data_IF_506059908167
#
_entry.id   IF_506059908167
#
_cell.length_a   1.000
_cell.length_b   1.000
_cell.length_c   1.000
_cell.angle_alpha   90.00
_cell.angle_beta   90.00
_cell.angle_gamma   90.00
#
_symmetry.space_group_name_H-M   'P 1'
#
loop_
_entity.id
_entity.type
_entity.pdbx_description
1 polymer ?
#
# COMPACT_ATOMS: atom_id res chain seq x y z
N UNK A 1 48.29 -17.83 -17.85
CA UNK A 1 47.16 -19.28 -17.18
C UNK A 1 47.24 -19.03 -15.77
N UNK A 2 47.80 -18.42 -14.87
CA UNK A 2 47.57 -18.33 -13.77
C UNK A 2 47.15 -16.79 -12.88
N UNK A 3 47.49 -16.03 -13.59
CA UNK A 3 46.77 -14.12 -13.78
C UNK A 3 45.55 -13.87 -14.35
N UNK A 4 45.11 -14.76 -15.27
CA UNK A 4 43.72 -14.71 -16.07
C UNK A 4 43.17 -15.39 -14.99
N UNK A 5 43.17 -16.43 -14.22
CA UNK A 5 42.21 -17.10 -13.39
C UNK A 5 41.83 -16.15 -11.95
N UNK A 6 43.03 -15.26 -11.66
CA UNK A 6 43.08 -14.58 -10.59
C UNK A 6 42.05 -13.52 -11.15
N UNK A 7 42.17 -13.00 -12.40
CA UNK A 7 41.81 -11.46 -12.34
C UNK A 7 40.07 -11.66 -13.26
N UNK A 8 39.96 -13.40 -13.21
CA UNK A 8 38.34 -13.50 -13.80
C UNK A 8 38.18 -13.81 -12.37
N UNK A 9 38.73 -13.98 -11.33
CA UNK A 9 37.92 -13.92 -9.85
C UNK A 9 37.75 -12.79 -9.37
N UNK A 10 38.73 -11.80 -9.35
CA UNK A 10 38.54 -10.28 -8.92
C UNK A 10 37.40 -9.89 -10.17
N UNK A 11 37.58 -9.70 -10.98
CA UNK A 11 36.22 -9.85 -11.39
C UNK A 11 34.96 -10.21 -11.36
N UNK A 12 34.82 -11.36 -11.04
CA UNK A 12 33.51 -12.13 -10.12
C UNK A 12 33.04 -11.75 -8.74
N UNK A 13 34.09 -11.60 -8.40
CA UNK A 13 33.70 -10.78 -6.97
C UNK A 13 33.38 -9.25 -7.04
N UNK A 14 33.73 -8.21 -8.07
CA UNK A 14 33.73 -7.64 -8.42
C UNK A 14 32.14 -6.86 -8.64
N UNK A 15 31.65 -7.91 -9.51
CA UNK A 15 30.21 -7.83 -9.84
C UNK A 15 29.51 -8.49 -9.19
N UNK A 16 29.92 -9.46 -8.62
CA UNK A 16 29.18 -10.45 -7.77
C UNK A 16 29.02 -9.91 -6.55
N UNK A 17 29.79 -9.17 -5.58
CA UNK A 17 29.30 -8.32 -4.49
C UNK A 17 28.01 -7.53 -4.76
N UNK A 18 28.30 -6.50 -5.51
CA UNK A 18 27.11 -5.56 -5.68
C UNK A 18 26.01 -6.22 -5.87
N UNK A 19 25.87 -7.28 -6.97
CA UNK A 19 24.30 -7.93 -7.02
C UNK A 19 23.46 -8.70 -5.87
N UNK A 20 24.69 -9.28 -5.25
CA UNK A 20 24.54 -9.61 -3.80
C UNK A 20 23.64 -8.47 -2.73
N UNK A 21 24.32 -7.32 -2.59
CA UNK A 21 23.83 -6.49 -2.45
C UNK A 21 22.43 -6.05 -2.31
N UNK A 22 22.12 -5.67 -3.67
CA UNK A 22 21.15 -5.32 -4.38
C UNK A 22 20.28 -6.17 -4.71
N UNK A 23 20.53 -7.62 -4.76
CA UNK A 23 19.36 -9.03 -4.23
C UNK A 23 18.94 -8.54 -2.68
N UNK A 24 19.86 -8.29 -1.99
CA UNK A 24 19.40 -8.11 -0.47
C UNK A 24 18.49 -6.99 0.20
N UNK A 25 18.60 -5.78 -0.41
CA UNK A 25 18.09 -4.50 -0.61
C UNK A 25 16.47 -4.95 -0.85
N UNK A 26 16.78 -5.54 -2.52
CA UNK A 26 14.87 -5.76 -2.59
C UNK A 26 14.58 -7.19 -1.67
N UNK A 27 14.82 -7.88 -1.33
CA UNK A 27 14.32 -8.75 -0.16
C UNK A 27 13.85 -7.82 1.00
N UNK A 28 14.92 -7.28 1.32
CA UNK A 28 14.75 -5.90 2.86
C UNK A 28 13.71 -4.96 2.26
N UNK A 29 13.47 -4.51 0.99
CA UNK A 29 12.51 -4.01 1.07
C UNK A 29 10.78 -4.37 0.55
N UNK A 30 10.87 -5.46 0.51
CA UNK A 30 9.83 -6.64 0.31
C UNK A 30 9.07 -6.37 1.29
N UNK A 31 10.10 -7.12 2.33
CA UNK A 31 8.99 -7.53 4.12
C UNK A 31 9.05 -6.28 4.77
N UNK A 32 9.30 -5.29 4.24
CA UNK A 32 8.98 -3.99 4.88
C UNK A 32 8.19 -3.60 4.10
N UNK A 33 7.30 -4.00 3.22
CA UNK A 33 5.71 -3.53 2.44
C UNK A 33 5.13 -4.46 2.88
N UNK A 34 5.60 -5.90 3.08
CA UNK A 34 4.12 -6.62 3.63
C UNK A 34 4.06 -6.41 5.24
N UNK A 35 5.30 -6.20 6.00
CA UNK A 35 4.93 -5.52 7.47
C UNK A 35 3.75 -4.51 7.43
N UNK A 36 4.35 -3.50 6.11
CA UNK A 36 3.29 -2.46 6.30
C UNK A 36 2.12 -2.65 6.16
N UNK A 37 1.93 -3.45 5.17
CA UNK A 37 0.05 -3.74 4.67
C UNK A 37 -0.74 -4.66 5.82
N UNK A 38 0.27 -5.59 6.26
CA UNK A 38 -0.07 -5.88 7.52
C UNK A 38 -0.73 -5.31 8.92
N UNK A 39 0.41 -4.28 8.81
CA UNK A 39 0.14 -3.21 10.09
C UNK A 39 -0.87 -2.44 9.82
N UNK A 40 -1.42 -2.05 7.81
CA UNK A 40 -2.45 -1.27 7.92
C UNK A 40 -3.63 -2.75 8.03
N UNK A 41 -3.70 -3.40 7.81
CA UNK A 41 -4.89 -4.72 8.02
C UNK A 41 -5.33 -4.62 9.32
N UNK A 42 -4.39 -5.13 10.36
CA UNK A 42 -4.11 -5.12 11.53
C UNK A 42 -4.79 -3.75 12.39
N UNK A 43 -4.98 -2.59 12.08
CA UNK A 43 -5.21 -1.48 12.65
C UNK A 43 -6.82 -1.14 12.52
N UNK A 44 -7.33 -1.97 11.03
CA UNK A 44 -8.66 -2.28 11.04
C UNK A 44 -9.46 -3.86 12.48
N UNK A 45 -10.30 -3.24 12.89
CA UNK A 45 -10.70 -4.07 14.02
C UNK A 45 -12.18 -4.36 13.43
N UNK A 46 -13.00 -5.75 14.22
CA UNK A 46 -14.42 -5.92 13.47
C UNK A 46 -14.64 -4.76 14.60
N UNK A 47 -16.44 -4.36 14.04
CA UNK A 47 -16.98 -3.59 14.74
C UNK A 47 -16.22 -2.14 14.48
N UNK A 48 -15.11 -1.64 14.16
CA UNK A 48 -14.50 -0.71 14.28
C UNK A 48 -14.62 0.21 12.99
N UNK A 49 -14.78 1.43 12.27
CA UNK A 49 -14.93 2.43 11.27
C UNK A 49 -14.01 2.02 10.03
N UNK A 50 -14.91 1.41 8.93
CA UNK A 50 -13.74 1.05 7.95
C UNK A 50 -13.60 2.51 6.70
N UNK A 51 -13.88 3.49 7.69
CA UNK A 51 -13.26 4.95 6.83
C UNK A 51 -11.95 5.36 7.27
N UNK A 52 -11.61 5.20 8.67
CA UNK A 52 -10.12 5.40 9.39
C UNK A 52 -9.14 4.48 8.70
N UNK A 53 -8.37 4.99 7.80
CA UNK A 53 -7.13 4.26 7.34
C UNK A 53 -5.97 4.81 7.43
N UNK A 54 -5.36 3.87 8.59
CA UNK A 54 -3.97 4.60 9.30
C UNK A 54 -3.03 4.30 7.83
N UNK A 55 -2.52 5.07 7.48
CA UNK A 55 -1.06 4.66 6.26
C UNK A 55 -0.14 5.39 6.84
N UNK A 56 1.23 4.66 6.11
CA UNK A 56 2.40 4.88 6.87
C UNK A 56 2.87 6.13 5.79
N UNK A 57 3.10 7.18 6.68
CA UNK A 57 3.66 8.81 5.96
C UNK A 57 4.76 8.82 5.40
N UNK A 58 5.74 7.61 5.47
CA UNK A 58 7.02 8.24 4.83
C UNK A 58 6.92 7.47 2.97
N UNK A 59 5.63 7.07 2.24
CA UNK A 59 5.47 5.82 1.75
C UNK A 59 4.36 6.72 0.38
N UNK A 60 4.93 6.02 -0.66
CA UNK A 60 3.50 6.08 -1.80
C UNK A 60 2.79 4.98 -1.45
N UNK A 61 1.26 5.32 -1.26
CA UNK A 61 0.29 4.66 -1.10
C UNK A 61 -1.06 4.75 -2.19
N UNK A 62 -1.33 3.86 -2.61
CA UNK A 62 -3.17 4.04 -3.37
C UNK A 62 -4.09 2.99 -2.90
N UNK A 63 -4.82 3.98 -2.31
CA UNK A 63 -6.61 3.46 -1.73
C UNK A 63 -7.36 3.58 -2.65
N UNK A 64 -8.03 2.13 -3.19
CA UNK A 64 -9.31 2.56 -3.60
C UNK A 64 -10.49 1.65 -3.35
N UNK A 65 -11.68 2.07 -3.10
CA UNK A 65 -12.82 2.05 -2.34
C UNK A 65 -13.45 1.56 -3.52
N UNK A 66 -14.05 0.34 -3.93
CA UNK A 66 -15.03 -0.64 -4.67
C UNK A 66 -16.23 -1.76 -4.07
N UNK A 67 -16.84 -1.74 -5.10
CA UNK A 67 -17.95 -3.09 -4.77
C UNK A 67 -17.72 -3.63 -5.52
N UNK A 68 -17.44 -5.40 -4.83
CA UNK A 68 -16.81 -6.71 -4.84
C UNK A 68 -17.68 -6.67 -6.07
N UNK A 69 -18.88 -6.81 -6.74
CA UNK A 69 -19.52 -7.52 -7.25
C UNK A 69 -19.45 -6.95 -8.48
N UNK A 70 -19.18 -5.87 -8.94
CA UNK A 70 -19.39 -4.77 -10.02
C UNK A 70 -17.91 -4.25 -10.44
N UNK A 71 -17.21 -4.12 -9.27
CA UNK A 71 -15.88 -3.35 -9.82
C UNK A 71 -15.85 -2.09 -9.78
N UNK A 72 -17.14 -1.17 -9.42
CA UNK A 72 -17.62 -0.23 -9.41
C UNK A 72 -16.60 0.43 -7.99
N UNK A 73 -16.10 1.45 -8.57
CA UNK A 73 -14.79 2.52 -7.61
C UNK A 73 -15.66 3.48 -7.36
N UNK A 74 -15.82 3.82 -5.84
CA UNK A 74 -16.67 4.71 -5.11
C UNK A 74 -15.49 5.52 -4.71
N UNK A 75 -14.39 5.22 -4.55
CA UNK A 75 -13.08 6.02 -4.35
C UNK A 75 -11.64 5.17 -4.30
N UNK A 76 -10.84 6.71 -5.43
CA UNK A 76 -9.74 6.06 -5.52
C UNK A 76 -8.46 7.48 -4.75
N UNK A 77 -7.66 6.98 -4.04
CA UNK A 77 -6.94 8.07 -3.55
C UNK A 77 -5.77 7.44 -3.83
N UNK A 78 -4.42 8.78 -3.89
CA UNK A 78 -3.31 8.28 -4.18
C UNK A 78 -2.50 9.54 -3.32
N UNK A 79 -1.55 9.35 -2.67
CA UNK A 79 -0.68 9.41 -0.96
C UNK A 79 0.58 9.38 -1.75
N UNK A 80 1.28 10.35 -1.43
CA UNK A 80 2.98 10.18 -1.59
C UNK A 80 3.83 11.48 -0.27
N UNK A 81 4.39 10.14 0.21
CA UNK A 81 4.99 10.43 1.03
C UNK A 81 4.41 11.54 2.46
N UNK A 82 3.16 11.16 2.47
CA UNK A 82 2.06 11.35 3.86
C UNK A 82 1.64 12.91 3.16
N UNK A 83 1.63 13.07 1.76
CA UNK A 83 0.35 13.88 0.91
C UNK A 83 -0.54 13.26 0.33
N UNK A 84 -1.84 13.61 0.00
CA UNK A 84 -2.82 13.52 -0.83
C UNK A 84 -2.65 14.26 -2.29
N UNK A 85 -1.82 13.15 -3.12
CA UNK A 85 -1.77 13.89 -4.10
C UNK A 85 -3.54 13.84 -5.27
N UNK A 86 -3.83 13.27 -4.85
CA UNK A 86 -5.18 12.62 -5.55
C UNK A 86 -6.25 12.08 -4.50
N UNK A 87 -7.70 12.79 -4.86
CA UNK A 87 -8.69 12.00 -4.05
C UNK A 87 -10.10 12.13 -5.08
N UNK A 88 -10.46 10.84 -5.47
CA UNK A 88 -11.59 11.30 -6.04
C UNK A 88 -12.79 10.16 -5.31
N UNK A 89 -13.68 10.73 -5.27
CA UNK A 89 -15.16 9.89 -4.58
C UNK A 89 -16.25 10.34 -4.85
N UNK A 90 -17.03 9.26 -5.29
CA UNK A 90 -18.04 9.14 -6.19
C UNK A 90 -17.67 9.80 -7.43
N UNK A 91 -16.70 9.97 -8.09
CA UNK A 91 -15.85 10.79 -9.43
C UNK A 91 -15.79 12.32 -9.43
N UNK A 92 -15.67 12.98 -8.21
CA UNK A 92 -15.16 14.15 -7.65
C UNK A 92 -14.41 14.05 -7.10
N UNK A 93 -13.27 15.25 -7.30
CA UNK A 93 -12.31 15.43 -6.74
C UNK A 93 -12.78 15.95 -5.91
N UNK A 94 -11.95 15.49 -4.27
CA UNK A 94 -12.00 15.96 -2.82
C UNK A 94 -11.03 16.41 -2.13
N UNK A 95 -10.68 17.79 -1.75
CA UNK A 95 -9.83 18.28 -1.12
C UNK A 95 -9.69 17.24 0.55
N UNK A 96 -8.51 16.60 0.16
CA UNK A 96 -8.46 15.59 1.84
C UNK A 96 -7.20 16.04 2.59
N UNK A 97 -7.00 16.08 4.03
CA UNK A 97 -5.69 16.62 4.20
C UNK A 97 -5.47 15.04 5.54
N UNK A 98 -3.95 15.01 5.09
CA UNK A 98 -3.30 13.83 5.68
C UNK A 98 -2.84 13.77 7.30
N UNK A 99 -3.44 13.42 8.40
CA UNK A 99 -2.97 13.38 9.86
C UNK A 99 -2.88 12.13 10.12
N UNK A 100 -1.53 11.50 9.59
CA UNK A 100 -1.16 10.10 10.45
C UNK A 100 -2.39 9.21 9.57
N UNK A 101 -3.30 9.66 9.05
CA UNK A 101 -3.85 8.36 8.02
C UNK A 101 -4.86 9.31 7.36
N UNK A 102 -5.38 8.83 7.05
CA UNK A 102 -7.17 9.37 5.76
C UNK A 102 -8.10 9.04 7.04
N UNK A 103 -9.22 10.09 7.19
CA UNK A 103 -10.21 10.09 7.76
C UNK A 103 -11.42 10.28 6.87
N UNK A 104 -12.37 9.23 6.36
CA UNK A 104 -13.25 9.50 5.27
C UNK A 104 -14.22 9.23 6.02
N UNK A 105 -14.57 9.55 6.87
CA UNK A 105 -16.01 9.76 7.81
C UNK A 105 -17.07 10.43 6.89
N UNK A 106 -16.59 11.65 6.84
CA UNK A 106 -17.33 13.08 6.35
C UNK A 106 -17.80 12.05 4.72
N UNK A 107 -17.28 11.29 4.09
CA UNK A 107 -17.50 11.18 2.67
C UNK A 107 -17.99 9.40 2.89
N UNK A 108 -18.61 8.81 3.89
CA UNK A 108 -19.05 7.80 4.10
C UNK A 108 -20.39 7.16 3.09
N UNK A 109 -21.19 8.25 3.41
CA UNK A 109 -22.52 8.08 2.63
C UNK A 109 -21.96 7.81 0.91
N UNK A 110 -21.24 8.54 0.79
CA UNK A 110 -20.54 7.92 -0.99
C UNK A 110 -19.94 6.79 -1.07
N UNK A 111 -19.26 6.29 -0.14
CA UNK A 111 -18.73 5.63 0.36
C UNK A 111 -19.34 4.17 0.68
N UNK A 112 -20.79 4.55 0.99
CA UNK A 112 -21.73 3.33 1.73
C UNK A 112 -21.58 2.07 0.27
N UNK A 113 -22.38 2.79 -0.55
CA UNK A 113 -22.40 1.43 -2.07
C UNK A 113 -21.35 0.27 -1.96
N UNK A 114 -19.77 0.84 -2.01
CA UNK A 114 -18.89 0.16 -1.96
C UNK A 114 -18.37 -0.98 -0.77
N UNK A 115 -18.29 -1.91 -0.43
CA UNK A 115 -17.57 -2.64 -0.02
C UNK A 115 -16.42 -3.55 0.65
N UNK A 116 -15.79 -3.11 -0.67
CA UNK A 116 -14.18 -3.25 -0.32
C UNK A 116 -13.50 -2.17 -0.51
N UNK A 117 -12.09 -2.44 0.49
CA UNK A 117 -11.11 -1.48 0.07
C UNK A 117 -9.72 -2.25 -0.54
N UNK A 118 -9.15 -1.85 -1.39
CA UNK A 118 -7.67 -1.57 -1.95
C UNK A 118 -6.84 -0.84 -0.80
N UNK A 119 -5.09 -1.65 -0.80
CA UNK A 119 -4.65 -0.86 -0.89
C UNK A 119 -3.31 -1.29 -1.66
N UNK A 120 -2.56 -0.16 -1.91
CA UNK A 120 -1.43 -0.54 -2.38
C UNK A 120 -0.58 0.25 -2.18
N UNK A 121 0.78 -0.41 -1.51
CA UNK A 121 2.04 0.30 -1.25
C UNK A 121 3.07 -0.07 -2.12
N UNK A 122 4.15 1.20 -2.25
CA UNK A 122 5.14 1.33 -3.03
C UNK A 122 6.15 1.61 -2.18
N UNK A 123 7.56 1.09 -2.47
CA UNK A 123 9.09 1.52 -2.33
C UNK A 123 9.76 1.57 -3.27
N UNK A 124 10.83 1.89 -2.83
CA UNK A 124 11.67 2.13 -4.10
C UNK A 124 12.99 1.04 -4.67
N UNK A 125 12.16 0.53 -4.80
CA UNK A 125 13.25 -0.61 -5.44
C UNK A 125 12.30 -1.92 -5.67
N UNK A 126 11.15 -1.64 -5.64
CA UNK A 126 9.37 -2.73 -5.71
C UNK A 126 8.45 -1.69 -5.39
N UNK A 127 7.31 -2.83 -6.22
CA UNK A 127 6.17 -2.68 -5.78
C UNK A 127 5.60 -3.55 -5.09
N UNK A 128 4.67 -3.70 -4.07
CA UNK A 128 4.03 -5.10 -3.15
C UNK A 128 2.48 -4.13 -3.46
N UNK A 129 2.03 -4.73 -4.43
CA UNK A 129 0.47 -4.57 -4.38
C UNK A 129 -0.35 -5.39 -3.40
N UNK A 130 -0.18 -5.20 -2.01
CA UNK A 130 -0.62 -6.05 -1.14
C UNK A 130 -2.15 -5.23 -1.05
N UNK A 131 -3.13 -5.91 -0.71
CA UNK A 131 -4.76 -5.26 -0.43
C UNK A 131 -5.18 -6.17 0.32
N UNK A 132 -6.27 -5.82 1.43
CA UNK A 132 -6.97 -6.71 2.23
C UNK A 132 -8.38 -6.41 2.34
N UNK A 133 -9.19 -7.38 2.38
CA UNK A 133 -10.53 -7.06 2.17
C UNK A 133 -11.41 -6.68 3.18
N UNK A 134 -11.92 -5.74 3.31
CA UNK A 134 -12.75 -5.62 4.69
C UNK A 134 -14.55 -5.29 4.01
N UNK A 135 -14.76 -6.02 4.59
CA UNK A 135 -16.26 -5.99 4.54
C UNK A 135 -17.11 -5.09 5.49
N UNK A 136 -18.13 -4.04 5.28
CA UNK A 136 -18.63 -3.52 6.30
C UNK A 136 -19.98 -3.57 5.70
N UNK A 137 -21.06 -3.31 7.15
CA UNK A 137 -21.94 -2.85 7.34
C UNK A 137 -22.76 -1.31 7.54
N UNK A 138 -22.79 -0.41 7.17
CA UNK A 138 -22.55 1.16 6.70
C UNK A 138 -21.32 1.23 7.34
N UNK A 139 -21.39 1.86 9.04
CA UNK A 139 -19.88 2.23 9.33
C UNK A 139 -19.64 1.53 10.08
N UNK A 140 -19.18 0.17 9.76
CA UNK A 140 -18.82 -0.70 10.85
C UNK A 140 -18.04 -1.77 10.28
N UNK A 141 -16.77 -2.19 10.05
CA UNK A 141 -16.46 -3.64 9.52
C UNK A 141 -17.15 -4.90 10.23
N UNK A 142 -17.15 -5.25 9.52
CA UNK A 142 -17.83 -7.22 9.66
C UNK A 142 -16.74 -7.98 9.63
N UNK A 143 -16.50 -8.03 8.90
CA UNK A 143 -15.14 -8.97 8.22
C UNK A 143 -14.08 -8.45 7.59
N UNK A 144 -12.79 -8.94 8.01
CA UNK A 144 -11.26 -8.31 7.23
C UNK A 144 -11.25 -10.09 6.69
N UNK A 145 -10.32 -9.83 5.50
CA UNK A 145 -9.53 -11.22 4.53
C UNK A 145 -8.86 -10.23 3.82
#
# INVERSE_FOLDING_TARGET
MRILIKLLKWIGLLLGLPLLVLMGLMVWDARQLERAVEQVAASFAIGGSPFIIPLPADRIAMVSVSKRDSGQTCAALAIRNGVVRSAQIAGQTVPLTFDRGLDLTALAEALQPCDRIDIALMANWGYLKGGFTLEYAGSRVTQIG
#
